data_IF_770167333371
#
_entry.id   IF_770167333371
#
_cell.length_a   1.000
_cell.length_b   1.000
_cell.length_c   1.000
_cell.angle_alpha   90.00
_cell.angle_beta   90.00
_cell.angle_gamma   90.00
#
_symmetry.space_group_name_H-M   'P 1'
#
loop_
_entity.id
_entity.type
_entity.pdbx_description
1 polymer ?
#
# COMPACT_ATOMS: atom_id res chain seq x y z
N UNK A 1 -3.68 23.10 14.87
CA UNK A 1 -2.95 23.44 13.93
C UNK A 1 -2.69 22.53 12.88
N UNK A 2 -1.88 22.76 11.58
CA UNK A 2 -2.26 22.05 10.73
C UNK A 2 -0.62 21.22 10.73
N UNK A 3 -0.56 19.78 9.87
CA UNK A 3 0.50 19.05 10.24
C UNK A 3 1.65 19.83 9.46
N UNK A 4 2.56 19.44 10.85
CA UNK A 4 3.98 20.23 10.28
C UNK A 4 4.95 19.37 9.50
N UNK A 5 4.38 18.06 8.74
CA UNK A 5 5.09 17.48 8.06
C UNK A 5 4.73 17.98 7.00
N UNK A 6 3.23 17.82 6.90
CA UNK A 6 2.82 18.27 5.29
C UNK A 6 1.39 18.74 5.82
N UNK A 7 1.28 20.44 5.12
CA UNK A 7 0.37 21.52 5.24
C UNK A 7 -1.02 20.76 4.86
N UNK A 8 -0.40 20.13 3.75
CA UNK A 8 -1.65 19.51 2.87
C UNK A 8 -2.60 18.66 3.59
N UNK A 9 -2.14 17.52 4.60
CA UNK A 9 -2.79 16.95 5.37
C UNK A 9 -3.58 17.47 6.27
N UNK A 10 -4.12 18.76 6.56
CA UNK A 10 -4.49 19.32 7.42
C UNK A 10 -4.02 18.94 8.94
N UNK A 11 -5.16 18.80 9.72
CA UNK A 11 -5.00 18.49 11.43
C UNK A 11 -4.60 17.22 11.43
N UNK A 12 -4.33 15.90 10.50
CA UNK A 12 -3.63 14.68 10.90
C UNK A 12 -2.80 15.10 12.25
N UNK A 13 -2.74 14.10 13.18
CA UNK A 13 -2.24 14.04 14.68
C UNK A 13 -0.49 13.99 13.82
N UNK A 14 0.64 14.10 14.80
CA UNK A 14 1.62 13.51 14.42
C UNK A 14 2.58 13.63 16.22
N UNK A 15 3.42 12.59 16.52
CA UNK A 15 4.07 12.52 17.73
C UNK A 15 4.49 13.63 18.09
N UNK A 16 5.12 13.97 19.35
CA UNK A 16 5.72 14.76 19.76
C UNK A 16 7.11 14.66 19.81
N UNK A 17 7.34 13.24 20.02
CA UNK A 17 9.26 13.00 20.13
C UNK A 17 9.58 12.70 18.78
N UNK A 18 10.68 14.06 18.72
CA UNK A 18 11.52 13.71 17.45
C UNK A 18 12.20 12.61 16.74
N UNK A 19 12.15 12.07 17.62
CA UNK A 19 12.52 10.58 17.15
C UNK A 19 11.78 9.67 16.65
N UNK A 20 10.70 9.48 17.06
CA UNK A 20 9.35 9.10 16.40
C UNK A 20 8.77 9.50 14.96
N UNK A 21 9.08 10.88 14.99
CA UNK A 21 8.98 11.34 13.79
C UNK A 21 9.81 11.24 12.64
N UNK A 22 11.62 11.17 13.04
CA UNK A 22 12.15 11.14 12.08
C UNK A 22 11.94 9.55 11.89
N UNK A 23 11.58 8.57 12.91
CA UNK A 23 11.42 7.25 12.23
C UNK A 23 10.42 7.09 11.26
N UNK A 24 9.37 7.50 11.32
CA UNK A 24 8.02 7.65 10.72
C UNK A 24 8.49 8.32 9.29
N UNK A 25 9.46 9.50 8.71
CA UNK A 25 9.93 9.79 7.82
C UNK A 25 10.83 9.05 6.88
N UNK A 26 11.96 8.06 8.36
CA UNK A 26 13.17 6.91 7.45
C UNK A 26 11.93 5.98 6.68
N UNK A 27 11.27 5.48 7.51
CA UNK A 27 9.75 4.59 6.82
C UNK A 27 9.59 4.77 5.84
N UNK A 28 9.24 5.77 5.50
CA UNK A 28 8.10 6.31 4.22
C UNK A 28 9.20 6.58 3.08
N UNK A 29 10.53 6.83 3.21
CA UNK A 29 11.64 7.02 2.55
C UNK A 29 11.74 5.70 1.91
N UNK A 30 11.91 4.44 2.88
CA UNK A 30 12.55 3.12 2.49
C UNK A 30 11.30 2.87 1.76
N UNK A 31 9.94 3.00 1.43
CA UNK A 31 8.88 2.41 0.82
C UNK A 31 9.02 2.89 -0.11
N UNK A 32 9.26 4.55 -0.46
CA UNK A 32 9.38 5.51 -1.51
C UNK A 32 10.11 4.68 -2.68
N UNK A 33 11.19 4.27 -2.22
CA UNK A 33 12.44 3.64 -3.00
C UNK A 33 12.30 2.29 -3.44
N UNK A 34 11.42 1.77 -2.93
CA UNK A 34 11.10 0.79 -2.87
C UNK A 34 9.99 0.25 -3.86
N UNK A 35 9.20 1.27 -4.08
CA UNK A 35 8.12 1.15 -5.01
C UNK A 35 8.08 2.62 -6.00
N UNK A 36 8.31 2.26 -7.01
CA UNK A 36 8.84 3.10 -8.26
C UNK A 36 7.36 3.17 -8.88
N UNK A 37 6.20 2.89 -8.37
CA UNK A 37 4.90 3.25 -8.74
C UNK A 37 4.33 4.70 -7.65
N UNK A 38 5.07 4.83 -6.60
CA UNK A 38 4.49 6.11 -5.67
C UNK A 38 4.86 7.24 -7.00
N UNK A 39 6.33 7.50 -7.46
CA UNK A 39 6.66 8.48 -7.82
C UNK A 39 6.16 8.59 -8.92
N UNK A 40 5.71 7.54 -10.17
CA UNK A 40 5.11 7.32 -11.57
C UNK A 40 3.77 7.75 -11.12
N UNK A 41 3.09 7.47 -9.86
CA UNK A 41 1.49 7.79 -9.92
C UNK A 41 1.11 9.15 -9.24
N UNK A 42 1.84 9.56 -8.13
CA UNK A 42 1.97 10.02 -7.18
C UNK A 42 2.72 11.53 -6.96
N UNK A 43 3.67 11.71 -7.72
CA UNK A 43 4.80 12.45 -8.01
C UNK A 43 5.87 13.16 -6.17
N UNK A 44 6.24 13.92 -6.30
CA UNK A 44 6.63 14.21 -4.70
C UNK A 44 5.73 15.10 -4.03
N UNK A 45 4.50 15.31 -4.39
CA UNK A 45 3.24 15.34 -3.78
C UNK A 45 2.48 14.16 -3.05
N UNK A 46 2.61 13.03 -3.51
CA UNK A 46 2.69 11.36 -2.42
C UNK A 46 3.33 11.17 -1.58
N UNK A 47 5.14 11.64 -1.78
CA UNK A 47 6.25 11.53 -0.83
C UNK A 47 5.99 12.11 -0.04
N UNK A 48 5.18 13.24 0.28
CA UNK A 48 4.88 14.27 1.63
C UNK A 48 4.11 13.93 2.13
N UNK A 49 2.70 13.14 1.79
CA UNK A 49 1.68 12.00 2.37
C UNK A 49 2.34 11.30 2.49
N UNK A 50 2.83 10.31 2.26
CA UNK A 50 3.60 9.16 2.51
C UNK A 50 4.57 9.64 4.16
N UNK A 51 5.22 10.75 4.09
CA UNK A 51 5.53 11.33 5.95
C UNK A 51 4.52 11.43 6.25
N UNK A 52 3.45 12.10 6.24
CA UNK A 52 2.24 12.25 7.45
C UNK A 52 1.24 11.10 7.61
N UNK A 53 1.41 10.37 7.09
CA UNK A 53 0.62 8.64 7.28
C UNK A 53 1.44 8.13 8.28
N UNK A 54 2.65 7.73 7.67
CA UNK A 54 3.58 7.16 8.93
C UNK A 54 3.90 7.98 10.09
N UNK A 55 3.60 9.32 10.22
CA UNK A 55 3.48 9.87 11.72
C UNK A 55 2.04 9.72 12.37
N UNK A 56 1.35 9.68 11.29
CA UNK A 56 -0.01 9.98 11.73
C UNK A 56 -0.54 8.09 12.84
N UNK A 57 0.32 7.09 12.37
CA UNK A 57 0.28 5.96 12.92
C UNK A 57 0.99 5.31 13.86
N UNK A 58 1.75 6.23 13.85
CA UNK A 58 2.46 6.67 15.10
C UNK A 58 2.23 7.50 16.48
N UNK A 59 0.83 7.97 16.14
CA UNK A 59 -0.05 8.58 17.26
C UNK A 59 -1.22 7.26 17.43
N UNK A 60 -1.02 6.18 17.20
CA UNK A 60 -2.30 5.36 16.99
C UNK A 60 -1.28 4.05 18.07
N UNK A 61 -0.46 4.05 18.58
CA UNK A 61 0.45 3.46 19.43
C UNK A 61 -0.06 3.72 20.91
N UNK A 62 -0.78 4.99 21.73
CA UNK A 62 -1.52 4.73 22.36
C UNK A 62 -2.84 4.36 22.62
N UNK A 63 -2.99 3.86 21.54
CA UNK A 63 -4.72 2.68 21.60
C UNK A 63 -4.67 1.15 21.58
N UNK A 64 -5.47 0.10 22.02
CA UNK A 64 -5.45 -0.82 22.04
C UNK A 64 -5.67 -1.51 20.25
N UNK A 65 -5.36 -2.87 20.47
CA UNK A 65 -4.96 -3.26 19.16
C UNK A 65 -6.00 -2.98 17.78
N UNK A 66 -7.61 -3.56 18.67
CA UNK A 66 -8.81 -3.38 18.04
C UNK A 66 -8.85 -2.15 17.97
N UNK A 67 -8.20 -1.04 18.57
CA UNK A 67 -8.62 0.24 17.89
C UNK A 67 -7.62 0.78 16.72
N UNK A 68 -6.31 0.44 16.90
CA UNK A 68 -5.23 0.36 15.63
C UNK A 68 -5.50 -0.32 14.56
N UNK A 69 -6.39 -1.84 14.41
CA UNK A 69 -6.37 -2.37 13.67
C UNK A 69 -7.67 -1.76 12.35
N UNK A 70 -9.06 -0.93 12.97
CA UNK A 70 -9.84 -0.15 12.46
C UNK A 70 -9.74 0.46 12.18
N UNK A 71 -8.77 1.76 12.88
CA UNK A 71 -7.93 2.78 12.01
C UNK A 71 -7.10 2.65 10.83
N UNK A 72 -6.34 1.60 10.86
CA UNK A 72 -5.21 0.81 9.83
C UNK A 72 -6.25 0.67 8.61
N UNK A 73 -7.38 -0.06 8.72
CA UNK A 73 -8.47 -0.82 7.94
C UNK A 73 -9.24 0.11 7.38
N UNK A 74 -9.69 1.33 7.83
CA UNK A 74 -10.15 2.53 7.63
C UNK A 74 -9.27 2.87 6.57
N UNK A 75 -7.85 2.88 6.66
CA UNK A 75 -7.32 4.11 5.79
C UNK A 75 -6.89 3.37 5.03
N UNK A 76 -6.87 2.01 5.03
CA UNK A 76 -6.52 0.98 3.71
C UNK A 76 -7.30 1.11 2.77
N UNK A 77 -9.10 1.21 3.37
CA UNK A 77 -10.49 2.11 1.94
C UNK A 77 -10.17 3.03 1.61
N UNK A 78 -9.86 4.35 2.36
CA UNK A 78 -10.02 5.49 2.23
C UNK A 78 -8.39 5.81 0.64
N UNK A 79 -7.29 4.73 0.88
CA UNK A 79 -6.08 5.20 0.27
C UNK A 79 -6.23 4.16 -0.81
N UNK A 80 -7.29 2.70 -0.85
CA UNK A 80 -7.86 2.04 -1.87
C UNK A 80 -8.41 2.85 -3.04
N UNK A 81 -9.12 3.28 -2.68
CA UNK A 81 -9.81 4.21 -3.53
C UNK A 81 -9.05 5.32 -4.24
N UNK A 82 -8.43 5.51 -3.74
CA UNK A 82 -7.48 6.49 -4.53
C UNK A 82 -6.39 5.77 -5.24
N UNK A 83 -6.59 4.27 -5.45
CA UNK A 83 -5.78 3.05 -6.50
C UNK A 83 -4.46 3.23 -5.25
N UNK A 84 -4.18 3.05 -3.96
CA UNK A 84 -3.27 2.33 -3.83
C UNK A 84 -3.61 1.25 -2.28
N UNK A 85 -3.60 0.09 -3.55
CA UNK A 85 -3.90 -1.35 -2.81
C UNK A 85 -3.52 -1.08 -1.38
N UNK A 86 -4.52 -2.25 -0.49
CA UNK A 86 -3.83 -2.04 1.22
C UNK A 86 -2.70 -3.07 1.16
N UNK A 87 -1.73 -3.88 0.20
CA UNK A 87 -0.57 -4.61 0.09
C UNK A 87 0.36 -3.73 0.50
N UNK A 88 -0.04 -1.66 -0.38
CA UNK A 88 1.57 -0.69 0.12
C UNK A 88 1.17 -0.20 1.61
N UNK A 89 0.26 -0.11 2.49
CA UNK A 89 -0.31 0.38 3.38
C UNK A 89 0.63 -1.26 4.58
N UNK A 90 0.17 -2.33 4.55
CA UNK A 90 0.94 -3.43 4.52
C UNK A 90 2.41 -3.34 4.56
N UNK A 91 3.10 -3.01 3.89
CA UNK A 91 4.25 -2.60 3.66
C UNK A 91 4.96 -1.48 4.49
N UNK A 92 4.26 -0.59 4.54
CA UNK A 92 5.07 0.91 5.30
C UNK A 92 4.65 0.81 6.58
N UNK A 93 3.52 -0.05 7.37
CA UNK A 93 2.95 -0.57 8.48
C UNK A 93 4.10 -1.57 8.73
N UNK A 94 4.70 -2.34 7.94
CA UNK A 94 5.87 -3.35 8.30
C UNK A 94 6.94 -2.64 8.40
N UNK A 95 7.50 -1.83 7.37
CA UNK A 95 9.05 -1.03 7.31
C UNK A 95 8.77 -0.50 9.36
N UNK A 96 7.74 0.47 9.13
CA UNK A 96 7.62 1.65 10.12
C UNK A 96 7.74 0.13 11.42
N UNK A 97 7.53 -0.48 11.91
CA UNK A 97 7.59 -1.53 12.84
C UNK A 97 8.83 -2.14 12.74
N UNK A 98 9.45 -2.24 12.03
CA UNK A 98 10.22 -2.51 12.33
C UNK A 98 12.18 -1.12 12.28
N UNK A 99 11.81 -0.29 12.00
CA UNK A 99 12.17 0.68 12.22
C UNK A 99 11.96 1.38 13.58
N UNK A 100 10.89 1.20 14.13
CA UNK A 100 10.08 1.89 15.18
C UNK A 100 11.28 0.29 16.48
N UNK A 101 11.10 -0.75 16.42
CA UNK A 101 11.43 -1.72 17.11
C UNK A 101 12.77 -1.66 17.43
N UNK A 102 13.90 -0.87 16.65
CA UNK A 102 15.36 -0.71 16.84
C UNK A 102 15.48 0.47 17.22
N UNK A 103 14.87 1.59 17.72
CA UNK A 103 14.94 2.59 18.47
C UNK A 103 14.72 2.77 19.77
N UNK A 104 15.55 2.86 20.47
CA UNK A 104 15.75 3.35 22.11
C UNK A 104 14.58 4.29 22.51
N UNK A 105 13.62 3.44 22.62
CA UNK A 105 12.26 4.23 22.49
C UNK A 105 11.32 3.59 23.85
N UNK A 106 12.11 2.48 24.32
CA UNK A 106 11.77 1.59 25.51
C UNK A 106 10.19 0.48 25.19
N UNK A 107 10.66 -0.34 25.33
CA UNK A 107 9.66 -1.66 25.15
C UNK A 107 9.79 -1.91 23.12
N UNK A 108 8.71 -3.02 22.48
CA UNK A 108 8.73 -2.83 21.21
C UNK A 108 7.72 -2.74 20.99
N UNK A 109 7.73 -0.84 21.00
CA UNK A 109 6.47 -0.26 20.38
C UNK A 109 6.24 -0.42 18.54
N UNK A 110 6.92 -1.28 17.95
CA UNK A 110 7.31 -1.53 16.43
C UNK A 110 5.72 -2.37 16.56
N UNK A 111 5.66 -3.91 17.65
CA UNK A 111 5.19 -5.12 16.95
C UNK A 111 3.46 -4.25 16.80
N UNK A 112 2.79 -3.37 17.25
CA UNK A 112 1.25 -3.21 17.23
C UNK A 112 1.38 -3.33 15.60
N UNK A 113 2.19 -2.27 15.16
CA UNK A 113 2.27 -1.88 13.90
C UNK A 113 2.39 -3.05 12.83
N UNK A 114 3.13 -3.97 13.52
CA UNK A 114 2.82 -5.03 12.55
C UNK A 114 2.58 -6.30 12.79
N UNK A 115 1.60 -6.00 13.55
CA UNK A 115 0.44 -7.03 13.77
C UNK A 115 -0.97 -6.60 12.85
N UNK A 116 -0.80 -4.83 13.01
CA UNK A 116 -1.96 -4.30 11.89
C UNK A 116 -1.43 -4.68 10.55
N UNK A 117 -0.45 -4.90 9.89
CA UNK A 117 -0.08 -5.14 8.62
C UNK A 117 -0.33 -6.98 8.26
N UNK A 118 -0.07 -7.35 9.81
CA UNK A 118 -0.38 -9.14 9.43
C UNK A 118 -2.17 -9.26 9.37
N UNK A 119 -2.71 -8.51 9.79
CA UNK A 119 -4.19 -8.20 9.51
C UNK A 119 -4.84 -8.02 8.19
N UNK A 120 -4.18 -6.87 7.63
CA UNK A 120 -4.11 -6.73 6.50
C UNK A 120 -4.05 -7.92 5.19
N UNK A 121 -2.78 -8.48 5.36
CA UNK A 121 -2.11 -9.30 4.94
C UNK A 121 -3.31 -10.46 5.19
N UNK A 122 -3.96 -11.09 5.91
CA UNK A 122 -4.88 -11.87 6.10
C UNK A 122 -6.69 -11.55 5.32
N UNK A 123 -6.64 -10.41 5.71
CA UNK A 123 -7.83 -10.11 5.06
C UNK A 123 -7.79 -10.30 3.50
N UNK A 124 -6.44 -9.88 2.93
CA UNK A 124 -6.46 -10.23 1.45
C UNK A 124 -5.99 -11.81 0.71
N UNK A 125 -5.00 -12.24 1.75
CA UNK A 125 -5.02 -13.29 1.27
C UNK A 125 -6.28 -14.86 1.53
N UNK A 126 -7.34 -13.86 2.15
CA UNK A 126 -8.70 -14.90 2.00
C UNK A 126 -9.21 -14.38 0.95
N UNK A 127 -9.30 -13.62 -0.11
CA UNK A 127 -9.02 -13.33 -1.44
C UNK A 127 -8.34 -14.22 -2.45
N UNK A 128 -7.39 -13.61 -2.53
CA UNK A 128 -5.93 -14.22 -3.30
C UNK A 128 -4.54 -14.27 -2.30
N UNK A 129 -3.93 -15.29 -2.26
CA UNK A 129 -2.88 -15.90 -2.01
C UNK A 129 -1.76 -14.86 -2.31
N UNK A 130 -1.11 -14.81 -1.60
CA UNK A 130 0.39 -14.52 -1.91
C UNK A 130 1.04 -14.44 -3.12
N UNK A 131 1.17 -16.43 -3.25
CA UNK A 131 1.63 -16.76 -4.73
C UNK A 131 1.40 -16.74 -5.73
N UNK A 132 -0.65 -16.48 -5.79
CA UNK A 132 -1.57 -16.49 -7.00
C UNK A 132 -0.98 -14.80 -7.19
N UNK A 133 -1.05 -13.72 -6.14
CA UNK A 133 -0.31 -12.64 -6.74
C UNK A 133 0.80 -12.35 -7.58
N UNK A 134 1.53 -12.76 -6.69
CA UNK A 134 3.00 -13.25 -7.68
C UNK A 134 2.99 -13.66 -8.89
N UNK A 135 2.02 -14.83 -9.00
CA UNK A 135 2.34 -15.88 -10.22
C UNK A 135 1.83 -14.40 -11.29
N UNK A 136 0.38 -13.85 -10.98
CA UNK A 136 -0.49 -12.70 -11.95
C UNK A 136 0.76 -11.61 -12.11
N UNK A 137 1.83 -11.06 -11.18
CA UNK A 137 2.73 -9.93 -11.46
C UNK A 137 3.19 -10.34 -12.58
N UNK A 138 3.77 -11.97 -12.51
CA UNK A 138 4.83 -12.46 -13.99
C UNK A 138 4.37 -12.78 -15.26
N UNK A 139 2.77 -13.06 -15.32
CA UNK A 139 2.29 -13.11 -16.25
C UNK A 139 1.73 -11.99 -17.02
N UNK A 140 1.62 -11.01 -15.70
CA UNK A 140 0.83 -9.13 -16.64
C UNK A 140 2.79 -8.76 -17.37
N UNK A 141 4.08 -9.13 -17.00
CA UNK A 141 5.27 -8.51 -17.11
C UNK A 141 5.10 -9.73 -18.52
N UNK A 142 5.23 -10.75 -18.64
CA UNK A 142 5.19 -11.19 -20.05
C UNK A 142 3.78 -10.59 -20.82
N UNK A 143 2.19 -10.63 -20.76
CA UNK A 143 1.31 -9.88 -21.89
C UNK A 143 2.09 -8.69 -21.94
N UNK A 144 2.77 -7.50 -21.29
CA UNK A 144 3.26 -6.69 -21.34
C UNK A 144 4.00 -5.92 -22.06
N UNK A 145 4.68 -7.25 -22.59
CA UNK A 145 5.69 -7.15 -23.04
C UNK A 145 7.87 -6.94 -22.38
N UNK A 146 7.25 -7.42 -21.40
CA UNK A 146 9.00 -7.23 -20.47
C UNK A 146 8.81 -8.19 -19.34
N UNK A 147 9.00 -9.66 -20.37
CA UNK A 147 9.13 -10.73 -19.11
C UNK A 147 10.56 -10.42 -18.09
N UNK A 148 10.30 -10.99 -17.05
CA UNK A 148 11.45 -10.85 -15.93
C UNK A 148 11.46 -9.30 -15.34
N UNK A 149 10.96 -8.17 -15.98
CA UNK A 149 11.37 -7.42 -15.81
C UNK A 149 10.39 -7.00 -13.89
N UNK A 150 11.33 -6.69 -13.04
CA UNK A 150 11.03 -6.72 -11.13
C UNK A 150 9.90 -5.34 -10.93
N UNK A 151 10.06 -4.17 -11.90
CA UNK A 151 9.56 -3.07 -11.77
C UNK A 151 7.57 -3.42 -12.50
N UNK A 152 7.93 -4.26 -13.59
CA UNK A 152 6.56 -4.38 -14.38
C UNK A 152 6.03 -5.93 -13.50
N UNK A 153 6.58 -6.41 -13.04
CA UNK A 153 5.90 -7.56 -12.45
C UNK A 153 5.18 -7.42 -10.95
N UNK A 154 6.26 -5.91 -10.15
CA UNK A 154 5.73 -4.91 -9.14
C UNK A 154 4.41 -4.60 -9.10
N UNK A 155 3.75 -4.08 -10.63
CA UNK A 155 2.68 -3.25 -11.08
C UNK A 155 1.73 -4.65 -11.04
N UNK A 156 1.84 -5.21 -11.81
CA UNK A 156 1.06 -6.79 -11.58
C UNK A 156 0.26 -7.10 -10.75
N UNK A 157 1.85 -7.47 -9.61
CA UNK A 157 1.24 -7.73 -7.92
C UNK A 157 0.08 -6.50 -7.47
N UNK A 158 0.10 -5.16 -7.98
CA UNK A 158 -0.50 -4.21 -7.64
C UNK A 158 -1.42 -4.30 -8.33
N UNK A 159 -1.89 -4.62 -9.18
CA UNK A 159 -3.20 -4.89 -9.59
C UNK A 159 -4.04 -6.35 -9.07
N UNK A 160 -3.86 -7.08 -9.00
CA UNK A 160 -3.94 -8.14 -8.44
C UNK A 160 -4.69 -8.21 -7.05
N UNK A 161 -3.56 -7.21 -6.48
CA UNK A 161 -4.02 -6.83 -4.90
C UNK A 161 -5.16 -6.03 -4.84
N UNK A 162 -4.92 -5.22 -5.70
CA UNK A 162 -6.02 -4.33 -5.75
C UNK A 162 -7.68 -5.24 -6.50
N UNK A 163 -7.82 -5.98 -7.10
CA UNK A 163 -8.61 -6.99 -6.81
C UNK A 163 -9.06 -7.76 -5.37
N UNK A 164 -8.25 -7.96 -4.98
CA UNK A 164 -7.88 -8.69 -3.45
C UNK A 164 -8.99 -7.73 -2.74
N UNK A 165 -8.24 -6.74 -2.50
CA UNK A 165 -9.43 -5.27 -1.63
C UNK A 165 -10.51 -5.27 -2.06
N UNK A 166 -10.59 -5.53 -3.82
CA UNK A 166 -12.24 -4.96 -4.02
C UNK A 166 -13.26 -5.86 -3.45
N UNK A 167 -12.75 -7.30 -3.62
CA UNK A 167 -13.85 -7.95 -2.87
C UNK A 167 -13.68 -8.63 -1.68
N UNK A 168 -12.58 -7.90 -1.20
CA UNK A 168 -12.54 -7.58 0.44
C UNK A 168 -13.66 -6.74 0.84
N UNK A 169 -14.06 -5.88 0.19
CA UNK A 169 -15.18 -5.07 0.80
C UNK A 169 -14.69 -3.42 0.33
N UNK A 170 -13.00 -3.07 0.15
CA UNK A 170 -12.50 -1.93 -0.18
C UNK A 170 -12.74 -1.32 -1.88
N UNK A 171 -14.00 -0.89 -1.84
CA UNK A 171 -14.42 -0.20 -2.83
C UNK A 171 -13.83 0.41 -3.75
N UNK A 172 -14.23 0.36 -4.71
CA UNK A 172 -13.47 0.81 -5.68
C UNK A 172 -11.77 0.81 -5.90
N UNK A 173 -11.24 -0.67 -5.47
CA UNK A 173 -9.77 -0.40 -5.42
C UNK A 173 -9.02 -0.60 -6.50
N UNK A 174 -9.83 -1.89 -7.54
CA UNK A 174 -9.17 -2.49 -8.94
C UNK A 174 -9.54 -1.26 -9.43
N UNK A 175 -10.74 -0.85 -9.73
CA UNK A 175 -11.23 0.69 -10.53
C UNK A 175 -10.37 1.71 -10.82
N UNK A 176 -9.99 1.93 -9.68
CA UNK A 176 -9.24 3.34 -9.11
C UNK A 176 -8.07 3.03 -10.17
N UNK A 177 -7.23 1.66 -10.02
CA UNK A 177 -5.72 1.79 -10.49
C UNK A 177 -6.08 1.34 -11.61
N UNK A 178 -7.05 0.55 -12.07
CA UNK A 178 -7.24 0.45 -13.39
C UNK A 178 -7.65 1.70 -14.66
N UNK A 179 -8.42 2.47 -14.44
CA UNK A 179 -8.85 4.23 -14.91
C UNK A 179 -7.41 4.66 -14.87
N UNK A 180 -6.56 4.70 -14.11
CA UNK A 180 -5.01 5.52 -14.18
C UNK A 180 -4.22 4.91 -15.31
N UNK A 181 -3.70 2.89 -14.85
CA UNK A 181 -3.13 2.20 -15.07
C UNK A 181 -3.74 1.65 -16.66
N UNK A 182 -4.46 2.64 -17.48
CA UNK A 182 -5.70 2.34 -18.62
C UNK A 182 -4.92 3.50 -19.45
N UNK A 183 -4.92 4.93 -19.06
CA UNK A 183 -4.98 5.78 -19.60
C UNK A 183 -3.99 6.02 -21.32
N UNK A 184 -4.68 5.86 -22.03
CA UNK A 184 -3.78 6.13 -23.51
C UNK A 184 -3.27 6.91 -23.84
N UNK A 185 -2.90 8.29 -23.29
CA UNK A 185 -1.78 8.92 -23.23
C UNK A 185 -0.43 8.88 -22.44
N UNK A 186 -0.67 8.04 -21.55
CA UNK A 186 0.48 7.86 -20.45
C UNK A 186 0.78 6.04 -21.26
N UNK A 187 0.06 5.17 -21.35
CA UNK A 187 0.41 3.40 -21.34
C UNK A 187 0.08 3.42 -22.97
N UNK A 188 0.99 1.90 -23.70
CA UNK A 188 0.80 1.71 -24.59
C UNK A 188 -0.04 0.73 -24.58
N UNK A 189 -1.04 0.36 -25.99
CA UNK A 189 -1.80 -0.71 -26.46
C UNK A 189 -1.74 -1.77 -25.64
N UNK A 190 -0.99 -2.67 -25.74
CA UNK A 190 -0.40 -4.21 -25.02
C UNK A 190 -0.31 -3.97 -23.48
N UNK A 191 0.55 -2.64 -22.99
CA UNK A 191 -0.01 -2.26 -21.37
C UNK A 191 -1.55 -2.55 -21.11
N UNK A 192 -2.31 -1.49 -21.89
CA UNK A 192 -3.41 -1.66 -21.26
C UNK A 192 -3.74 -2.76 -21.08
N UNK A 193 -3.84 -3.66 -22.30
CA UNK A 193 -4.65 -4.84 -22.49
C UNK A 193 -4.22 -5.66 -21.64
N UNK A 194 -2.84 -6.04 -21.14
CA UNK A 194 -2.19 -6.43 -19.86
C UNK A 194 -3.02 -5.99 -18.63
N UNK A 195 -3.27 -4.80 -18.55
CA UNK A 195 -3.71 -4.68 -17.23
C UNK A 195 -5.12 -4.99 -17.25
N UNK A 196 -6.08 -5.05 -18.18
CA UNK A 196 -7.60 -5.50 -18.54
C UNK A 196 -7.28 -7.55 -17.78
N UNK A 197 -6.46 -8.03 -18.75
CA UNK A 197 -6.47 -9.00 -19.19
C UNK A 197 -5.91 -9.82 -17.18
N UNK A 198 -5.07 -8.86 -16.50
CA UNK A 198 -5.03 -9.20 -15.42
C UNK A 198 -5.65 -8.85 -14.26
N UNK A 199 -6.14 -7.79 -14.29
CA UNK A 199 -7.82 -7.82 -13.61
C UNK A 199 -9.01 -8.50 -13.51
N UNK A 200 -8.99 -9.42 -14.90
CA UNK A 200 -10.03 -10.26 -15.46
C UNK A 200 -9.63 -11.78 -14.69
N UNK A 201 -8.34 -11.65 -14.58
CA UNK A 201 -7.52 -12.84 -14.51
C UNK A 201 -7.69 -13.22 -12.68
N UNK A 202 -7.37 -12.35 -12.10
CA UNK A 202 -7.17 -12.05 -10.59
C UNK A 202 -8.91 -11.97 -9.80
N UNK A 203 -10.22 -11.70 -10.84
CA UNK A 203 -11.27 -12.40 -10.81
C UNK A 203 -11.42 -13.23 -10.57
N UNK A 204 -11.08 -13.94 -11.20
CA UNK A 204 -11.30 -15.21 -11.99
C UNK A 204 -10.72 -16.62 -10.71
N UNK A 205 -9.28 -16.15 -10.48
CA UNK A 205 -9.11 -16.97 -9.60
C UNK A 205 -9.40 -16.73 -8.27
N UNK A 206 -10.08 -15.86 -8.14
CA UNK A 206 -10.86 -15.71 -6.38
C UNK A 206 -11.40 -16.27 -6.43
N UNK A 207 -12.39 -16.33 -7.62
CA UNK A 207 -13.85 -17.37 -7.62
C UNK A 207 -13.58 -18.87 -7.45
N UNK A 208 -12.31 -19.31 -7.79
CA UNK A 208 -11.85 -21.00 -7.64
C UNK A 208 -11.08 -21.34 -6.28
N UNK A 209 -11.84 -20.53 -5.02
CA UNK A 209 -11.06 -20.96 -3.74
C UNK A 209 -13.01 -20.99 -3.10
#
# INVERSE_FOLDING_TARGET
MPNPLNSAAGSVPVPSDPREVAAAVRASEVVWRAVPYFGFRYGERGKRFGHSDCAYFLTLLGYDQETINRQVEWTAGVLSQRGMPSLLLERQLRVLGRILGREPLGGDRGEPLIRAADALREARQRRLGDDQIQQLGREFAERAGFPGHRLVIGMGVLLAAAVADELGGMRRAATSIEEWATDPTVFPSNWIDAVRSTLAAARQAAKKR
#
